data_IF_878145849769
#
_entry.id   IF_878145849769
#
_cell.length_a   1.000
_cell.length_b   1.000
_cell.length_c   1.000
_cell.angle_alpha   90.00
_cell.angle_beta   90.00
_cell.angle_gamma   90.00
#
_symmetry.space_group_name_H-M   'P 1'
#
loop_
_entity.id
_entity.type
_entity.pdbx_description
1 polymer ?
#
# COMPACT_ATOMS: atom_id res chain seq x y z
N UNK A 1 12.94 8.05 11.79
CA UNK A 1 12.53 6.71 11.07
C UNK A 1 13.36 5.94 11.43
N UNK A 2 14.75 6.24 11.61
CA UNK A 2 15.67 5.39 12.52
C UNK A 2 15.16 4.13 13.39
N UNK A 3 15.37 4.52 14.38
CA UNK A 3 13.97 3.88 15.40
C UNK A 3 14.25 2.65 15.01
N UNK A 4 12.75 2.85 14.19
CA UNK A 4 11.90 1.61 13.64
C UNK A 4 12.83 0.94 13.36
N UNK A 5 13.45 1.09 11.91
CA UNK A 5 14.24 0.21 11.37
C UNK A 5 15.50 -0.77 12.18
N UNK A 6 15.92 0.25 13.06
CA UNK A 6 17.09 -0.23 14.71
C UNK A 6 16.23 -1.42 14.81
N UNK A 7 15.09 -1.19 15.90
CA UNK A 7 14.29 -2.53 16.46
C UNK A 7 14.09 -3.83 15.68
N UNK A 8 13.77 -3.51 14.60
CA UNK A 8 13.28 -4.40 13.10
C UNK A 8 14.36 -5.36 12.97
N UNK A 9 15.63 -4.80 12.67
CA UNK A 9 16.94 -5.32 12.63
C UNK A 9 17.26 -6.08 13.65
N UNK A 10 17.25 -5.76 14.88
CA UNK A 10 17.29 -6.25 15.85
C UNK A 10 16.54 -7.96 16.08
N UNK A 11 15.07 -7.46 16.14
CA UNK A 11 14.34 -8.53 16.63
C UNK A 11 14.67 -9.65 15.32
N UNK A 12 14.75 -8.99 14.38
CA UNK A 12 15.24 -10.17 13.01
C UNK A 12 16.90 -10.97 13.55
N UNK A 13 17.54 -10.39 13.77
CA UNK A 13 18.47 -10.50 14.04
C UNK A 13 18.63 -11.69 15.49
N UNK A 14 17.42 -11.88 16.27
CA UNK A 14 17.00 -12.49 17.86
C UNK A 14 16.41 -13.60 16.99
N UNK A 15 16.36 -14.01 15.51
CA UNK A 15 15.56 -14.78 15.20
C UNK A 15 13.95 -14.57 15.76
N UNK A 16 13.50 -13.46 16.03
CA UNK A 16 11.90 -13.42 16.50
C UNK A 16 11.39 -12.69 14.95
N UNK A 17 9.90 -13.20 14.49
CA UNK A 17 9.31 -12.16 13.65
C UNK A 17 8.58 -11.64 14.20
N UNK A 18 8.99 -9.84 13.58
CA UNK A 18 7.91 -8.57 13.88
C UNK A 18 6.52 -8.75 13.65
N UNK A 19 5.47 -8.46 14.40
CA UNK A 19 3.99 -8.22 14.05
C UNK A 19 3.49 -6.79 13.98
N UNK A 20 3.71 -6.34 12.84
CA UNK A 20 3.26 -4.65 12.75
C UNK A 20 1.95 -4.40 12.58
N UNK A 21 1.54 -3.49 13.17
CA UNK A 21 0.10 -3.04 12.45
C UNK A 21 -0.24 -1.22 12.82
N UNK A 22 -0.77 -0.87 12.43
CA UNK A 22 -1.48 0.61 12.38
C UNK A 22 -1.57 0.73 13.98
N UNK A 23 -1.22 2.10 14.57
CA UNK A 23 -1.71 2.19 15.68
C UNK A 23 -2.98 2.86 15.24
N UNK A 24 -4.20 2.73 15.40
CA UNK A 24 -5.90 2.77 14.96
C UNK A 24 -6.06 4.17 16.23
N UNK A 25 -5.28 3.94 17.66
CA UNK A 25 -6.03 5.06 18.43
C UNK A 25 -5.05 6.23 18.20
N UNK A 26 -4.61 6.56 17.46
CA UNK A 26 -4.04 7.86 17.19
C UNK A 26 -3.86 8.83 15.70
N UNK A 27 -4.40 8.21 14.92
CA UNK A 27 -4.20 8.49 13.56
C UNK A 27 -5.26 9.51 13.46
N UNK A 28 -5.30 10.66 13.44
CA UNK A 28 -5.68 12.34 13.43
C UNK A 28 -6.78 11.63 12.26
N UNK A 29 -7.91 12.34 13.06
CA UNK A 29 -9.22 11.85 11.76
C UNK A 29 -9.04 12.64 10.61
N UNK A 30 -9.48 12.26 9.24
CA UNK A 30 -9.11 11.92 7.84
C UNK A 30 -9.59 14.03 7.94
N UNK A 31 -8.74 14.24 7.35
CA UNK A 31 -8.84 15.91 6.81
C UNK A 31 -9.24 15.74 5.42
N UNK A 32 -10.63 16.02 5.70
CA UNK A 32 -11.87 16.21 4.67
C UNK A 32 -10.40 16.51 3.21
N UNK A 33 -10.68 16.04 2.27
CA UNK A 33 -10.01 16.28 1.10
C UNK A 33 -10.63 17.76 0.57
N UNK A 34 -10.10 19.11 1.07
CA UNK A 34 -10.66 20.11 0.46
C UNK A 34 -10.37 20.46 -0.59
N UNK A 35 -10.35 20.68 -1.81
CA UNK A 35 -10.31 20.86 -3.30
C UNK A 35 -9.52 22.18 -2.62
N UNK A 36 -8.31 21.70 -3.41
CA UNK A 36 -6.91 22.70 -3.32
C UNK A 36 -7.19 24.14 -4.06
N UNK A 37 -7.42 25.11 -3.36
CA UNK A 37 -7.47 26.64 -3.47
C UNK A 37 -5.97 27.05 -2.73
N UNK A 38 -4.97 26.79 -3.27
CA UNK A 38 -3.79 27.24 -3.08
C UNK A 38 -3.00 27.20 -2.01
N UNK A 39 -2.28 25.91 -1.26
CA UNK A 39 -0.78 26.25 -0.99
C UNK A 39 -0.06 24.64 -0.88
N UNK A 40 0.93 24.70 -1.02
CA UNK A 40 1.92 23.65 -1.41
C UNK A 40 2.17 23.13 0.00
N UNK A 41 1.19 22.11 1.09
CA UNK A 41 1.36 21.63 2.27
C UNK A 41 1.83 20.09 1.91
N UNK A 42 3.07 19.66 2.76
CA UNK A 42 3.08 18.52 2.25
C UNK A 42 2.48 17.53 2.39
N UNK A 43 1.69 16.88 0.80
CA UNK A 43 1.18 15.66 0.19
C UNK A 43 1.72 14.54 1.25
N UNK A 44 1.13 14.26 3.04
CA UNK A 44 1.54 13.60 4.16
C UNK A 44 0.80 12.27 3.12
N UNK A 45 1.58 11.30 2.73
CA UNK A 45 0.63 9.80 2.79
C UNK A 45 -0.07 9.56 3.53
N UNK A 46 -1.18 9.03 3.41
CA UNK A 46 -2.36 9.45 4.36
C UNK A 46 -2.29 7.50 4.91
N UNK A 47 -1.28 7.37 5.75
CA UNK A 47 -0.68 6.14 6.03
C UNK A 47 -2.06 5.18 6.80
N UNK A 48 -3.41 5.00 6.00
CA UNK A 48 -4.60 5.44 6.67
C UNK A 48 -5.10 3.51 5.98
N UNK A 49 -4.27 3.34 5.61
CA UNK A 49 -4.14 1.23 5.32
C UNK A 49 -2.97 0.54 5.48
N UNK A 50 -3.10 -0.71 5.90
CA UNK A 50 -2.12 -1.19 6.18
C UNK A 50 -0.95 -1.91 5.03
N UNK A 51 -1.50 -1.54 3.79
CA UNK A 51 -0.89 -1.90 2.55
C UNK A 51 0.21 -0.35 2.08
N UNK A 52 -0.44 0.45 2.42
CA UNK A 52 0.20 1.62 2.70
C UNK A 52 1.72 1.25 3.24
N UNK A 53 1.42 1.08 4.65
CA UNK A 53 2.48 0.71 5.80
C UNK A 53 3.29 -0.16 5.22
N UNK A 54 2.76 -0.92 5.13
CA UNK A 54 3.86 -2.47 4.53
C UNK A 54 4.35 -1.70 3.79
N UNK A 55 4.06 -1.21 2.32
CA UNK A 55 4.73 -0.63 1.21
C UNK A 55 6.09 0.15 1.70
N UNK A 56 5.64 1.35 2.44
CA UNK A 56 6.50 2.17 3.33
C UNK A 56 7.58 1.29 4.19
N UNK A 57 7.35 0.56 5.19
CA UNK A 57 7.91 -0.52 5.71
C UNK A 57 9.14 -1.10 4.86
N UNK A 58 8.66 -2.02 3.76
CA UNK A 58 9.62 -2.79 2.87
C UNK A 58 10.73 -2.06 2.25
N UNK A 59 10.15 -0.73 1.48
CA UNK A 59 11.01 -0.37 1.31
C UNK A 59 12.29 0.74 2.47
N UNK A 60 11.69 0.88 3.27
CA UNK A 60 12.39 1.40 4.47
C UNK A 60 13.64 0.60 4.74
N UNK A 61 13.20 -0.42 5.07
CA UNK A 61 14.44 -1.98 5.55
C UNK A 61 14.97 -2.87 4.11
N UNK A 62 14.27 -2.21 3.09
CA UNK A 62 15.20 -3.15 1.71
C UNK A 62 14.86 -4.47 1.32
N UNK A 63 13.59 -4.30 1.70
CA UNK A 63 13.00 -5.79 1.57
C UNK A 63 13.40 -5.95 0.12
N UNK A 64 13.27 -7.66 0.03
CA UNK A 64 13.37 -8.49 -1.42
C UNK A 64 12.46 -8.09 -2.34
N UNK A 65 11.02 -8.44 -1.13
CA UNK A 65 9.43 -9.00 -1.83
C UNK A 65 8.80 -8.72 -0.85
N UNK A 66 7.81 -7.95 -0.76
CA UNK A 66 6.47 -7.35 -0.34
C UNK A 66 5.44 -8.11 -0.84
N UNK A 67 4.74 -9.18 -0.10
CA UNK A 67 3.75 -9.83 -0.65
C UNK A 67 2.07 -9.49 0.36
N UNK A 68 1.48 -8.78 -0.97
CA UNK A 68 -0.05 -8.33 -0.44
C UNK A 68 -0.61 -10.22 -0.23
N UNK A 69 -1.56 -10.46 0.75
CA UNK A 69 -2.79 -11.34 1.00
C UNK A 69 -4.02 -10.82 0.78
N UNK A 70 -4.53 -11.11 -0.34
CA UNK A 70 -6.36 -10.29 -0.59
C UNK A 70 -6.94 -11.41 -1.05
N UNK A 71 -8.11 -11.23 -0.36
CA UNK A 71 -9.44 -12.42 -0.79
C UNK A 71 -10.20 -11.97 -2.25
N UNK A 72 -9.08 -11.68 -2.94
CA UNK A 72 -9.26 -11.46 -4.77
C UNK A 72 -7.98 -12.17 -5.14
N UNK A 73 -8.26 -12.81 -6.29
CA UNK A 73 -7.47 -13.85 -6.71
C UNK A 73 -5.60 -12.65 -7.50
N UNK A 74 -6.09 -11.38 -7.66
CA UNK A 74 -5.04 -10.61 -8.31
C UNK A 74 -5.35 -9.38 -8.70
N UNK A 75 -4.85 -8.59 -9.53
CA UNK A 75 -5.38 -7.58 -10.52
C UNK A 75 -5.55 -8.08 -11.67
N UNK A 76 -6.93 -8.01 -12.51
CA UNK A 76 -7.23 -7.25 -13.79
C UNK A 76 -7.22 -6.13 -14.49
N UNK A 77 -6.77 -6.63 -15.80
CA UNK A 77 -6.99 -5.34 -16.96
C UNK A 77 -8.31 -4.32 -16.71
N UNK A 78 -9.36 -4.91 -16.26
CA UNK A 78 -10.43 -4.50 -16.00
C UNK A 78 -11.87 -5.02 -14.77
N UNK A 79 -12.55 -4.40 -14.45
CA UNK A 79 -13.08 -5.35 -13.51
C UNK A 79 -13.96 -7.00 -14.29
N UNK A 80 -13.61 -7.89 -13.35
CA UNK A 80 -13.16 -9.15 -13.81
C UNK A 80 -14.50 -9.41 -14.41
N UNK A 81 -16.03 -9.20 -14.03
CA UNK A 81 -17.15 -9.27 -14.74
C UNK A 81 -17.46 -8.81 -16.33
N UNK A 82 -16.15 -8.17 -16.67
CA UNK A 82 -16.36 -7.59 -17.82
C UNK A 82 -15.68 -8.76 -19.16
N UNK A 83 -16.45 -8.13 -19.97
CA UNK A 83 -16.18 -9.18 -21.59
C UNK A 83 -14.66 -8.44 -21.58
N UNK A 84 -13.78 -9.77 -22.28
CA UNK A 84 -12.19 -9.41 -22.29
C UNK A 84 -11.28 -8.95 -21.44
N UNK A 85 -11.94 -8.87 -19.49
CA UNK A 85 -10.83 -9.01 -18.80
C UNK A 85 -9.95 -9.97 -19.19
N UNK A 86 -8.86 -9.14 -18.30
CA UNK A 86 -7.24 -10.54 -18.58
C UNK A 86 -6.93 -10.14 -17.25
N UNK A 87 -6.73 -11.43 -16.44
CA UNK A 87 -5.53 -11.75 -15.12
C UNK A 87 -4.27 -11.11 -15.56
N UNK A 88 -3.78 -9.94 -14.90
CA UNK A 88 -2.76 -9.74 -14.92
C UNK A 88 -0.95 -10.28 -14.16
N UNK A 89 -0.72 -11.15 -14.80
CA UNK A 89 0.15 -12.31 -14.22
C UNK A 89 1.66 -10.80 -13.87
N UNK A 90 1.76 -10.17 -14.25
CA UNK A 90 3.18 -9.08 -14.34
C UNK A 90 2.82 -7.69 -14.98
N UNK A 91 3.02 -6.59 -13.61
CA UNK A 91 2.85 -5.19 -14.11
C UNK A 91 4.37 -4.34 -13.44
N UNK A 92 4.48 -3.61 -14.53
CA UNK A 92 5.79 -2.86 -14.62
C UNK A 92 5.07 -1.59 -14.80
N UNK A 93 6.17 -0.77 -14.26
CA UNK A 93 5.79 1.14 -14.43
C UNK A 93 5.73 1.19 -16.23
N UNK A 94 6.33 0.82 -17.19
CA UNK A 94 6.29 0.94 -18.21
C UNK A 94 4.94 0.65 -18.84
N UNK A 95 4.08 0.08 -17.94
CA UNK A 95 2.74 -0.39 -18.12
C UNK A 95 1.49 0.69 -18.13
N UNK A 96 1.72 1.22 -16.89
CA UNK A 96 1.06 2.63 -16.68
C UNK A 96 -0.27 3.07 -17.46
N UNK A 97 0.05 3.43 -18.93
CA UNK A 97 -0.56 3.95 -19.79
C UNK A 97 -1.83 3.04 -20.50
N UNK A 98 -1.81 1.25 -20.12
CA UNK A 98 -2.31 0.48 -20.32
C UNK A 98 -3.76 -0.08 -19.07
N UNK A 99 -3.38 0.74 -18.52
CA UNK A 99 -4.24 0.69 -16.93
C UNK A 99 -5.38 1.79 -16.66
N UNK A 100 -6.60 1.40 -16.42
CA UNK A 100 -7.99 2.19 -16.19
C UNK A 100 -7.73 1.84 -14.76
N UNK A 101 -7.97 2.87 -13.88
CA UNK A 101 -8.55 2.68 -12.13
C UNK A 101 -9.93 2.89 -12.42
N UNK A 102 -10.09 1.78 -12.23
CA UNK A 102 -11.99 1.54 -11.61
C UNK A 102 -12.69 2.52 -10.40
N UNK A 103 -13.51 2.19 -10.33
CA UNK A 103 -14.58 2.63 -8.89
C UNK A 103 -13.90 1.52 -7.70
N UNK A 104 -13.81 1.70 -6.51
CA UNK A 104 -13.89 0.68 -5.58
C UNK A 104 -14.38 -0.42 -5.91
N UNK A 105 -13.81 -1.73 -5.46
CA UNK A 105 -14.95 -2.95 -5.66
C UNK A 105 -15.61 -3.07 -4.53
N UNK A 106 -16.51 -4.06 -4.31
CA UNK A 106 -17.32 -4.35 -2.84
C UNK A 106 -16.41 -5.41 -1.98
N UNK A 107 -15.51 -5.67 -2.75
CA UNK A 107 -14.60 -6.64 -2.33
C UNK A 107 -13.03 -6.22 -2.05
N UNK A 108 -13.19 -5.17 -2.40
CA UNK A 108 -11.57 -4.23 -2.53
C UNK A 108 -11.77 -2.86 -2.98
#
# INVERSE_FOLDING_TARGET
RGNIISTLSELISLNIVPIINTNDAVSPPPQVDEPIGGKAGKRGISLKDNDSLAAMLAAEVQSDLLILMSDVDGIYSKPPWEQGARFLHTFTSDLRHTIEYGKKSKVG
#
